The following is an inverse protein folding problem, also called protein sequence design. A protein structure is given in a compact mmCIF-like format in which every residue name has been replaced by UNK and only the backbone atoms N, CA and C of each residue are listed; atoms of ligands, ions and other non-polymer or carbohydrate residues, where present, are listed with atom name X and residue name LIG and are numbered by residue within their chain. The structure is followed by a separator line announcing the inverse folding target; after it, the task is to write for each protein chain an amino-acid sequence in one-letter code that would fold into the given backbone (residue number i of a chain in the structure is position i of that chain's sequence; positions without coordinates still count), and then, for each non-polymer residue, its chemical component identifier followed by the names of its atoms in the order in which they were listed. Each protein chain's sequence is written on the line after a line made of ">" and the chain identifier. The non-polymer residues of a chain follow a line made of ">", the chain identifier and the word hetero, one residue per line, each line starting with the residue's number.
data_IF_798153642178
#
_entry.id   IF_798153642178
#
_cell.length_a   1.000
_cell.length_b   1.000
_cell.length_c   1.000
_cell.angle_alpha   90.00
_cell.angle_beta   90.00
_cell.angle_gamma   90.00
#
_symmetry.space_group_name_H-M   'P 1'
#
loop_
_entity.id
_entity.type
_entity.pdbx_description
1 polymer ?
#
# COMPACT_ATOMS: atom_id res chain seq x y z
N UNK A 1 -15.03 31.56 -14.60
CA UNK A 1 -13.45 30.67 -14.68
C UNK A 1 -13.21 29.97 -13.65
N UNK A 2 -12.45 28.89 -14.07
CA UNK A 2 -12.08 27.85 -13.37
C UNK A 2 -10.73 28.23 -12.70
N UNK A 3 -11.23 28.18 -11.36
CA UNK A 3 -9.72 29.31 -10.35
C UNK A 3 -9.04 28.27 -10.42
N UNK A 4 -7.59 28.21 -11.05
CA UNK A 4 -6.96 27.17 -11.34
C UNK A 4 -6.09 27.27 -10.17
N UNK A 5 -5.82 25.77 -9.17
CA UNK A 5 -4.98 26.11 -7.90
C UNK A 5 -3.85 26.21 -8.05
N UNK A 6 -3.36 27.07 -7.27
CA UNK A 6 -1.87 27.54 -7.41
C UNK A 6 -1.13 26.32 -7.64
N UNK A 7 0.27 26.26 -7.90
CA UNK A 7 1.21 25.67 -8.17
C UNK A 7 1.85 25.36 -6.71
N UNK A 8 1.65 26.68 -5.58
CA UNK A 8 2.33 26.16 -4.16
C UNK A 8 1.86 24.90 -3.82
N UNK A 9 -0.01 25.08 -3.72
CA UNK A 9 -0.98 24.15 -3.50
C UNK A 9 -1.07 22.92 -3.87
N UNK A 10 -0.64 22.70 -5.11
CA UNK A 10 -0.35 21.42 -6.13
C UNK A 10 0.56 20.96 -5.13
N UNK A 11 2.23 21.34 -5.45
CA UNK A 11 3.36 20.77 -4.33
C UNK A 11 2.71 20.15 -3.02
N UNK A 12 1.71 20.76 -2.52
CA UNK A 12 1.98 20.71 -0.93
C UNK A 12 1.14 18.82 -1.18
N UNK A 13 0.28 19.20 -1.97
CA UNK A 13 -1.02 17.38 -1.97
C UNK A 13 0.03 16.29 -2.63
N UNK A 14 1.15 16.89 -3.70
CA UNK A 14 1.95 15.90 -3.74
C UNK A 14 2.76 15.85 -2.96
N UNK A 15 3.16 16.33 -1.82
CA UNK A 15 4.05 16.29 -1.21
C UNK A 15 3.73 15.32 -0.15
N UNK A 16 2.01 15.26 0.60
CA UNK A 16 1.52 14.73 0.97
C UNK A 16 1.13 13.20 0.65
N UNK A 17 0.73 13.25 -0.39
CA UNK A 17 0.40 11.47 -1.45
C UNK A 17 1.71 11.22 -1.53
N UNK A 18 2.73 11.23 -1.81
CA UNK A 18 4.56 10.71 -1.31
C UNK A 18 4.39 10.59 -0.28
N UNK A 19 4.60 11.42 1.26
CA UNK A 19 4.51 10.80 2.51
C UNK A 19 3.10 9.69 2.83
N UNK A 20 1.97 9.65 2.25
CA UNK A 20 1.07 8.35 2.60
C UNK A 20 1.75 7.24 1.96
N UNK A 21 1.97 7.04 0.17
CA UNK A 21 2.59 6.10 -0.27
C UNK A 21 3.85 5.55 0.61
N UNK A 22 4.77 6.22 0.97
CA UNK A 22 6.33 5.66 1.91
C UNK A 22 5.31 4.93 2.92
N UNK A 23 4.34 5.54 3.31
CA UNK A 23 4.17 5.03 4.92
C UNK A 23 2.89 3.29 4.54
N UNK A 24 2.37 3.20 3.03
CA UNK A 24 1.81 2.66 2.86
C UNK A 24 2.79 1.16 2.09
N UNK A 25 4.37 1.59 1.38
CA UNK A 25 5.25 0.52 0.89
C UNK A 25 5.43 0.32 2.17
N UNK A 26 5.62 0.69 3.82
CA UNK A 26 6.39 0.17 4.69
C UNK A 26 5.51 -0.58 5.50
N UNK A 27 4.01 -0.22 5.34
CA UNK A 27 2.87 -1.48 6.08
C UNK A 27 3.36 -2.77 5.44
N UNK A 28 3.11 -2.70 4.15
CA UNK A 28 3.04 -4.06 3.03
C UNK A 28 4.01 -4.26 2.87
N UNK A 29 5.19 -3.48 3.31
CA UNK A 29 7.00 -4.08 2.93
C UNK A 29 7.00 -4.99 4.57
N UNK A 30 6.71 -4.39 5.40
CA UNK A 30 6.41 -5.21 7.07
C UNK A 30 6.03 -6.47 6.68
N UNK A 31 4.94 -6.90 6.28
CA UNK A 31 3.61 -7.54 5.91
C UNK A 31 4.51 -8.97 4.62
N UNK A 32 4.94 -8.11 3.52
CA UNK A 32 5.69 -9.11 2.62
C UNK A 32 7.30 -9.40 3.06
N UNK A 33 7.67 -8.85 3.94
CA UNK A 33 8.93 -9.08 4.46
C UNK A 33 9.00 -10.27 5.58
N UNK A 34 8.12 -10.36 6.37
CA UNK A 34 7.08 -11.21 6.95
C UNK A 34 7.29 -12.78 6.53
N UNK A 35 6.59 -12.93 5.34
CA UNK A 35 5.86 -13.54 4.02
C UNK A 35 7.99 -14.33 3.64
N UNK A 36 8.10 -13.40 2.80
CA UNK A 36 10.00 -13.51 3.22
C UNK A 36 10.85 -14.36 3.72
N UNK A 37 10.70 -13.79 5.52
CA UNK A 37 11.50 -14.48 5.95
C UNK A 37 10.73 -15.81 6.11
N UNK A 38 9.90 -16.25 6.11
CA UNK A 38 8.68 -17.13 6.56
C UNK A 38 9.37 -18.56 5.31
N UNK A 39 9.78 -17.77 4.30
CA UNK A 39 10.37 -18.49 3.12
C UNK A 39 11.50 -19.10 3.16
N UNK A 40 12.42 -17.88 3.59
CA UNK A 40 13.44 -18.17 3.83
C UNK A 40 13.74 -19.03 4.90
N UNK A 41 13.44 -19.25 6.00
CA UNK A 41 13.15 -20.50 6.61
C UNK A 41 12.94 -21.66 6.54
N UNK A 42 12.28 -21.75 5.47
CA UNK A 42 11.31 -23.14 4.57
C UNK A 42 12.51 -23.97 4.85
N UNK A 43 13.71 -23.80 4.43
CA UNK A 43 14.61 -24.88 4.19
C UNK A 43 14.83 -25.00 5.79
N UNK A 44 14.47 -26.63 6.23
CA UNK A 44 15.87 -26.83 7.37
C UNK A 44 16.51 -27.98 6.87
N UNK A 45 17.43 -27.89 8.03
CA UNK A 45 18.85 -29.34 7.63
C UNK A 45 18.77 -29.69 9.01
N UNK A 46 18.15 -31.51 8.87
CA UNK A 46 17.83 -32.38 10.43
C UNK A 46 19.35 -33.16 10.55
N UNK A 47 19.69 -34.02 11.49
CA UNK A 47 20.16 -35.00 11.75
C UNK A 47 19.50 -35.98 10.65
N UNK A 48 19.83 -36.82 9.85
CA UNK A 48 19.34 -37.46 9.45
C UNK A 48 19.55 -39.32 10.67
N UNK A 49 19.07 -40.46 10.08
CA UNK A 49 19.09 -41.52 10.82
C UNK A 49 20.77 -42.13 11.18
N UNK A 50 21.34 -41.54 10.09
CA UNK A 50 23.27 -41.86 9.94
C UNK A 50 23.77 -41.45 10.19
N UNK A 51 23.89 -39.50 11.20
CA UNK A 51 24.68 -38.63 11.21
C UNK A 51 24.69 -38.09 9.54
N UNK A 52 23.91 -38.63 8.70
CA UNK A 52 23.86 -37.84 7.26
C UNK A 52 22.70 -36.39 7.27
N UNK A 53 23.41 -35.41 6.98
CA UNK A 53 22.11 -34.28 7.20
C UNK A 53 21.13 -34.65 6.05
N UNK A 54 19.84 -34.20 6.56
CA UNK A 54 18.51 -34.44 5.43
C UNK A 54 18.40 -33.46 5.46
N UNK A 55 17.83 -32.56 4.08
CA UNK A 55 17.23 -31.11 3.79
C UNK A 55 16.12 -31.69 3.77
N UNK A 56 15.15 -30.97 4.46
CA UNK A 56 13.81 -31.17 4.43
C UNK A 56 13.18 -29.63 3.99
N UNK A 57 11.77 -29.73 3.02
CA UNK A 57 11.54 -28.53 2.77
C UNK A 57 9.68 -28.10 3.45
N UNK A 58 9.86 -27.26 4.44
CA UNK A 58 8.16 -26.78 4.48
C UNK A 58 7.72 -26.21 3.53
N UNK A 59 6.89 -27.39 2.74
CA UNK A 59 6.17 -26.54 2.07
C UNK A 59 5.25 -25.32 2.06
N UNK A 60 4.57 -25.59 3.08
CA UNK A 60 3.26 -24.82 4.04
C UNK A 60 3.80 -23.08 4.73
N UNK A 61 5.22 -23.30 4.79
CA UNK A 61 6.17 -22.37 5.07
C UNK A 61 6.40 -21.02 3.99
N UNK A 62 6.65 -22.29 2.91
CA UNK A 62 6.87 -21.31 0.97
C UNK A 62 5.42 -21.00 0.28
N UNK A 63 4.59 -21.82 0.62
CA UNK A 63 3.34 -21.27 0.31
C UNK A 63 2.79 -19.90 0.82
N UNK A 64 2.96 -20.41 2.53
CA UNK A 64 2.58 -19.37 3.25
C UNK A 64 2.75 -17.96 2.88
N UNK A 65 4.19 -18.08 3.25
CA UNK A 65 4.88 -16.61 2.55
C UNK A 65 4.75 -16.53 1.77
N UNK A 66 4.55 -16.97 0.03
CA UNK A 66 4.00 -16.44 -1.10
C UNK A 66 3.02 -15.54 -0.90
N UNK A 67 1.68 -16.48 0.00
CA UNK A 67 0.46 -15.51 0.18
C UNK A 67 0.70 -13.92 1.18
N UNK A 68 1.18 -14.44 1.97
CA UNK A 68 1.82 -12.82 2.82
C UNK A 68 2.39 -12.34 1.77
N UNK A 69 3.36 -12.19 0.99
CA UNK A 69 3.88 -11.31 0.04
C UNK A 69 2.59 -10.94 -0.61
N UNK A 70 2.76 -11.34 -1.26
CA UNK A 70 1.15 -11.24 -2.32
C UNK A 70 0.41 -10.30 -1.57
N UNK A 71 -0.53 -10.10 -0.43
CA UNK A 71 -1.13 -9.36 0.53
C UNK A 71 -0.30 -8.23 0.93
N UNK A 72 0.97 -8.11 1.15
CA UNK A 72 1.70 -7.09 1.67
C UNK A 72 1.44 -6.21 0.44
N UNK A 73 2.05 -6.34 -0.93
CA UNK A 73 1.77 -5.98 -2.15
C UNK A 73 0.30 -4.93 -2.57
N UNK A 74 -0.28 -5.87 -2.17
CA UNK A 74 -2.17 -5.58 -2.03
C UNK A 74 -2.27 -4.95 -1.32
N UNK A 75 -1.85 -4.55 -0.24
CA UNK A 75 -2.19 -3.32 1.09
C UNK A 75 -1.14 -2.23 0.28
N UNK A 76 -0.35 -2.51 0.11
CA UNK A 76 0.78 -0.97 -0.40
C UNK A 76 0.06 -0.67 -1.78
N UNK A 77 -0.31 -0.98 -2.85
CA UNK A 77 -1.30 -0.82 -4.07
C UNK A 77 -2.59 -0.19 -3.32
N UNK A 78 -3.15 -0.83 -2.82
CA UNK A 78 -4.79 -0.45 -2.43
C UNK A 78 -4.42 0.68 -1.42
N UNK A 79 -3.94 0.74 -0.58
CA UNK A 79 -3.47 2.08 -0.10
C UNK A 79 -3.24 3.45 -0.68
N UNK A 80 -2.28 2.99 -1.51
CA UNK A 80 -1.70 4.21 -2.53
C UNK A 80 -2.41 4.48 -2.92
N UNK A 81 -3.78 3.93 -3.94
CA UNK A 81 -4.72 4.39 -4.82
C UNK A 81 -5.68 4.85 -3.78
N UNK A 82 -5.91 4.43 -2.46
CA UNK A 82 -7.17 5.11 -1.43
C UNK A 82 -6.59 6.50 -1.51
N UNK A 83 -5.33 6.21 -0.88
CA UNK A 83 -4.91 8.34 -0.84
C UNK A 83 -4.72 9.20 -1.89
N UNK A 84 -4.63 8.64 -3.15
CA UNK A 84 -4.49 9.33 -4.51
C UNK A 84 -6.12 9.92 -4.27
N UNK A 85 -6.97 8.71 -4.60
CA UNK A 85 -8.73 9.08 -4.49
C UNK A 85 -9.06 10.29 -3.37
N UNK A 86 -8.70 10.22 -2.22
CA UNK A 86 -8.87 10.97 -1.28
C UNK A 86 -8.08 12.32 -1.18
N UNK A 87 -6.92 12.25 -1.71
CA UNK A 87 -6.48 13.90 -2.17
C UNK A 87 -7.01 14.19 -3.50
N UNK A 88 -7.75 13.97 -4.44
CA UNK A 88 -7.63 14.24 -5.72
C UNK A 88 -9.36 14.89 -4.86
N UNK A 89 -10.28 13.92 -4.36
CA UNK A 89 -11.48 14.52 -4.25
C UNK A 89 -11.73 15.87 -3.44
N UNK A 90 -10.50 16.18 -2.32
CA UNK A 90 -10.39 17.16 -1.66
C UNK A 90 -9.69 18.26 -2.58
N UNK A 91 -8.98 18.11 -3.55
CA UNK A 91 -8.48 19.02 -4.89
C UNK A 91 -9.68 19.59 -5.45
N UNK A 92 -10.52 18.53 -5.84
CA UNK A 92 -11.50 18.83 -6.76
C UNK A 92 -12.71 19.53 -6.05
N UNK A 93 -12.88 19.57 -4.77
CA UNK A 93 -14.01 20.19 -4.02
C UNK A 93 -13.04 21.48 -3.76
N UNK A 94 -12.21 21.48 -3.56
CA UNK A 94 -11.55 23.24 -2.80
C UNK A 94 -11.51 23.70 -5.15
N UNK A 95 -11.75 23.23 -5.72
CA UNK A 95 -11.10 23.73 -7.40
C UNK A 95 -12.66 24.22 -7.53
N UNK A 96 -13.82 23.61 -7.19
CA UNK A 96 -15.27 23.96 -7.53
C UNK A 96 -15.89 25.06 -6.49
N UNK A 97 -16.42 26.20 -7.54
CA UNK A 97 -17.37 27.14 -6.95
C UNK A 97 -18.13 27.19 -5.91
N UNK A 98 -18.74 27.09 -4.90
CA UNK A 98 -19.83 27.26 -3.86
C UNK A 98 -21.22 27.31 -4.42
N UNK A 99 -21.12 28.74 -5.83
CA UNK A 99 -22.39 28.69 -6.36
C UNK A 99 -22.64 27.50 -7.36
N UNK A 100 -21.86 26.67 -7.67
CA UNK A 100 -22.20 25.45 -8.21
C UNK A 100 -23.15 24.56 -7.07
N UNK A 101 -22.90 24.51 -5.77
CA UNK A 101 -23.44 24.18 -5.16
C UNK A 101 -24.76 24.07 -4.32
N UNK A 102 -24.67 25.05 -4.13
CA UNK A 102 -26.48 25.71 -4.05
C UNK A 102 -27.58 25.27 -4.79
N UNK A 103 -28.63 24.98 -4.51
CA UNK A 103 -29.86 24.76 -5.36
C UNK A 103 -30.41 26.42 -5.19
N UNK A 104 -31.17 26.43 -6.40
CA UNK A 104 -31.75 27.82 -6.02
C UNK A 104 -33.13 28.34 -5.40
N UNK A 105 -32.48 29.47 -4.97
CA UNK A 105 -33.45 29.65 -3.61
C UNK A 105 -34.90 29.41 -4.19
N UNK A 106 -36.32 29.23 -3.36
CA UNK A 106 -37.15 28.85 -3.54
C UNK A 106 -38.07 29.88 -4.05
N UNK A 107 -39.00 30.05 -4.80
CA UNK A 107 -39.46 31.48 -5.52
C UNK A 107 -40.37 32.12 -4.20
#
# INVERSE_FOLDING_TARGET
>A
MMSEISWGKAFGYALRYILYIIVWIIIGGVIAGAGFMMMAGSVQTSTGYWGVPEVTYNAGALIGGIILIIIGWIIALLGSMASYFKIMSRLIRESTPETLQRPPPPP
#
